data_IF_036594067034
#
_entry.id   IF_036594067034
#
_cell.length_a   1.000
_cell.length_b   1.000
_cell.length_c   1.000
_cell.angle_alpha   90.00
_cell.angle_beta   90.00
_cell.angle_gamma   90.00
#
_symmetry.space_group_name_H-M   'P 1'
#
loop_
_entity.id
_entity.type
_entity.pdbx_description
1 polymer ?
#
# COMPACT_ATOMS: atom_id res chain seq x y z
N UNK A 1 11.50 -14.87 -5.14
CA UNK A 1 10.06 -14.65 -5.25
C UNK A 1 9.67 -14.26 -3.75
N UNK A 2 9.08 -13.06 -3.98
CA UNK A 2 7.89 -12.74 -2.59
C UNK A 2 7.06 -11.57 -2.88
N UNK A 3 5.98 -11.34 -2.08
CA UNK A 3 4.91 -10.40 -2.59
C UNK A 3 5.18 -8.98 -2.44
N UNK A 4 4.95 -8.19 -3.75
CA UNK A 4 5.00 -7.00 -4.09
C UNK A 4 3.78 -6.04 -3.80
N UNK A 5 3.99 -5.15 -3.50
CA UNK A 5 2.87 -4.72 -3.26
C UNK A 5 2.68 -2.98 -4.66
N UNK A 6 1.38 -3.44 -5.41
CA UNK A 6 1.15 -2.24 -6.35
C UNK A 6 0.29 -1.37 -6.06
N UNK A 7 0.45 -0.73 -6.45
CA UNK A 7 -0.91 0.79 -6.44
C UNK A 7 -1.07 1.39 -7.65
N UNK A 8 -2.46 1.31 -7.99
CA UNK A 8 -2.66 1.83 -9.67
C UNK A 8 -3.83 2.80 -9.43
N UNK A 9 -3.85 3.78 -9.90
CA UNK A 9 -4.65 5.04 -10.28
C UNK A 9 -5.63 4.15 -11.54
N UNK A 10 -7.36 3.86 -10.63
CA UNK A 10 -8.61 3.71 -11.38
C UNK A 10 -9.00 4.78 -11.71
N UNK A 11 -9.86 5.50 -12.85
CA UNK A 11 -10.72 5.90 -13.58
C UNK A 11 -11.99 5.54 -13.15
N UNK A 12 -12.85 6.53 -12.27
CA UNK A 12 -14.20 5.75 -12.27
C UNK A 12 -14.97 5.52 -13.27
N UNK A 13 -14.77 5.87 -14.57
CA UNK A 13 -15.11 5.35 -16.01
C UNK A 13 -14.89 3.68 -15.70
N UNK A 14 -13.74 3.60 -15.81
CA UNK A 14 -12.68 2.41 -15.81
C UNK A 14 -12.94 1.09 -14.49
N UNK A 15 -13.22 1.77 -13.25
CA UNK A 15 -13.43 0.61 -12.38
C UNK A 15 -14.52 -0.51 -12.31
N UNK A 16 -15.54 0.08 -12.80
CA UNK A 16 -16.97 -0.94 -13.20
C UNK A 16 -16.39 -2.41 -14.13
N UNK A 17 -15.09 -2.14 -14.88
CA UNK A 17 -14.59 -3.23 -15.48
C UNK A 17 -13.61 -4.21 -14.54
N UNK A 18 -13.21 -3.57 -13.53
CA UNK A 18 -12.47 -4.49 -12.66
C UNK A 18 -13.52 -5.51 -11.61
N UNK A 19 -14.64 -5.06 -11.49
CA UNK A 19 -15.78 -5.48 -10.56
C UNK A 19 -16.52 -6.47 -11.33
N UNK A 20 -16.67 -6.22 -12.46
CA UNK A 20 -16.93 -7.33 -13.96
C UNK A 20 -16.17 -8.17 -14.48
N UNK A 21 -14.60 -8.32 -14.00
CA UNK A 21 -14.49 -9.03 -14.69
C UNK A 21 -14.00 -10.59 -13.95
N UNK A 22 -14.01 -11.16 -15.24
CA UNK A 22 -13.27 -12.98 -14.91
C UNK A 22 -12.14 -12.85 -14.78
N UNK A 23 -11.00 -12.57 -15.19
CA UNK A 23 -9.77 -12.24 -14.84
C UNK A 23 -9.34 -11.17 -14.41
N UNK A 24 -9.53 -10.81 -12.86
CA UNK A 24 -8.82 -9.28 -12.47
C UNK A 24 -7.38 -8.73 -12.90
N UNK A 25 -6.82 -9.79 -12.82
CA UNK A 25 -4.95 -9.39 -13.14
C UNK A 25 -5.06 -8.74 -14.66
N UNK A 26 -5.73 -9.72 -15.48
CA UNK A 26 -5.60 -9.46 -16.54
C UNK A 26 -6.15 -8.31 -17.06
N UNK A 27 -7.02 -7.63 -16.53
CA UNK A 27 -7.98 -6.68 -16.56
C UNK A 27 -7.20 -5.30 -15.55
N UNK A 28 -6.57 -5.63 -14.85
CA UNK A 28 -5.76 -4.41 -13.88
C UNK A 28 -4.39 -3.90 -14.82
N UNK A 29 -3.71 -5.21 -15.38
CA UNK A 29 -2.94 -4.93 -16.78
C UNK A 29 -3.14 -3.97 -17.57
N UNK A 30 -4.14 -4.70 -18.42
CA UNK A 30 -4.48 -3.37 -19.44
C UNK A 30 -5.48 -2.52 -19.44
N UNK A 31 -5.40 -2.11 -17.89
CA UNK A 31 -5.57 -0.53 -17.23
C UNK A 31 -4.71 -0.26 -17.19
N UNK A 32 -3.04 -1.00 -16.89
CA UNK A 32 -1.99 0.09 -16.45
C UNK A 32 -2.00 0.57 -17.54
N UNK A 33 -1.98 -0.12 -19.24
CA UNK A 33 -0.87 0.64 -20.22
C UNK A 33 -2.16 1.85 -20.80
N UNK A 34 -3.05 2.41 -19.95
CA UNK A 34 -3.58 3.46 -20.29
C UNK A 34 -3.29 4.78 -20.19
N UNK A 35 -3.11 5.82 -20.86
CA UNK A 35 -2.63 6.85 -20.50
C UNK A 35 -3.27 7.99 -19.58
N UNK A 36 -2.78 8.19 -18.69
CA UNK A 36 -2.80 9.18 -17.45
C UNK A 36 -3.40 8.52 -16.01
N UNK A 37 -3.27 7.08 -16.04
CA UNK A 37 -3.19 6.75 -14.65
C UNK A 37 -1.97 6.51 -14.32
N UNK A 38 -1.76 6.87 -12.85
CA UNK A 38 -0.36 6.46 -12.52
C UNK A 38 -0.26 5.44 -11.67
N UNK A 39 1.29 4.79 -11.39
CA UNK A 39 1.31 3.51 -10.69
C UNK A 39 2.25 3.78 -9.76
N UNK A 40 2.53 2.79 -8.30
CA UNK A 40 3.24 3.13 -7.58
C UNK A 40 3.83 1.56 -7.07
N UNK A 41 5.23 1.11 -6.82
CA UNK A 41 5.30 0.40 -6.70
C UNK A 41 6.37 0.53 -5.34
N UNK A 42 6.27 -0.54 -4.46
CA UNK A 42 6.48 -0.04 -3.12
C UNK A 42 7.60 -1.35 -2.39
N UNK A 43 7.91 -2.30 -4.04
CA UNK A 43 8.23 -4.07 -3.74
C UNK A 43 7.84 -4.56 -2.95
N UNK A 44 8.38 -4.99 -1.37
CA UNK A 44 8.57 -6.10 -0.53
C UNK A 44 8.02 -5.11 0.88
N UNK A 45 8.10 -3.63 0.98
CA UNK A 45 8.06 -3.02 1.99
C UNK A 45 6.83 -2.77 2.27
N UNK A 46 5.82 -3.12 2.19
CA UNK A 46 4.52 -2.58 2.55
C UNK A 46 4.10 -3.32 3.75
N UNK A 47 4.52 -4.71 4.37
CA UNK A 47 4.04 -4.92 5.85
C UNK A 47 4.91 -4.24 7.38
N UNK A 48 6.58 -4.06 6.88
CA UNK A 48 7.40 -3.38 7.33
C UNK A 48 6.44 -1.98 7.11
N UNK A 49 6.19 -1.03 6.54
CA UNK A 49 5.38 0.44 6.35
C UNK A 49 4.44 -0.06 7.08
N UNK A 50 3.40 -1.01 7.22
CA UNK A 50 1.85 -1.02 7.71
C UNK A 50 2.14 -0.82 9.42
N UNK A 51 3.59 -1.93 9.31
CA UNK A 51 3.92 -2.31 11.25
C UNK A 51 4.33 -1.15 11.80
N UNK A 52 5.44 -0.01 10.78
CA UNK A 52 5.84 1.39 11.44
C UNK A 52 4.62 2.20 11.84
N UNK A 53 3.56 2.06 10.64
CA UNK A 53 2.27 3.19 11.20
C UNK A 53 1.38 2.63 11.93
N UNK A 54 0.79 1.55 12.19
CA UNK A 54 0.34 0.67 12.98
C UNK A 54 0.07 -0.01 14.43
N UNK A 55 2.16 -0.42 14.52
CA UNK A 55 2.03 -1.47 15.13
C UNK A 55 1.14 -2.71 14.87
N UNK A 56 1.20 -3.35 14.22
CA UNK A 56 0.62 -4.58 13.09
C UNK A 56 1.03 -4.86 12.22
N UNK A 57 1.37 -6.14 11.86
CA UNK A 57 1.50 -7.14 10.65
C UNK A 57 0.34 -6.94 9.83
N UNK A 58 0.44 -6.28 8.86
CA UNK A 58 -0.93 -6.41 7.43
C UNK A 58 -1.44 -7.63 7.56
N UNK A 59 -0.17 -8.73 7.57
CA UNK A 59 -0.33 -10.42 7.26
C UNK A 59 -1.53 -10.66 8.47
N UNK A 60 -1.34 -10.73 9.64
CA UNK A 60 -2.37 -10.44 10.99
C UNK A 60 -3.57 -9.80 11.20
N UNK A 61 -3.63 -8.86 10.40
CA UNK A 61 -5.04 -8.09 10.33
C UNK A 61 -4.76 -6.46 10.65
N UNK A 62 -5.76 -6.18 10.35
CA UNK A 62 -5.73 -4.72 10.07
C UNK A 62 -7.04 -3.85 10.98
N UNK A 63 -6.07 -2.97 12.38
CA UNK A 63 -7.34 -1.97 12.60
C UNK A 63 -8.61 -1.44 12.20
N UNK A 64 -9.28 -1.27 12.66
CA UNK A 64 -10.77 -1.14 11.85
C UNK A 64 -11.15 0.74 11.92
N UNK A 65 -11.48 0.76 11.02
CA UNK A 65 -11.37 2.53 10.81
C UNK A 65 -10.19 3.30 10.79
N UNK A 66 -9.08 2.47 10.18
CA UNK A 66 -8.12 3.03 10.17
C UNK A 66 -7.26 3.38 8.75
N UNK A 67 -7.14 4.66 8.62
CA UNK A 67 -6.71 5.38 7.40
C UNK A 67 -5.12 4.68 7.18
N UNK A 68 -4.49 5.20 8.03
CA UNK A 68 -2.72 4.65 7.56
C UNK A 68 -3.20 3.14 7.42
N UNK A 69 -3.92 2.13 8.18
CA UNK A 69 -3.99 1.29 7.83
C UNK A 69 -4.37 0.82 5.86
N UNK A 70 -5.67 1.44 5.80
CA UNK A 70 -6.16 1.05 4.71
C UNK A 70 -5.24 2.00 3.28
N UNK A 71 -4.38 3.05 4.06
CA UNK A 71 -3.28 3.64 2.97
C UNK A 71 -2.41 2.88 2.20
N UNK A 72 -2.24 1.78 2.94
CA UNK A 72 -1.36 0.52 3.13
C UNK A 72 -1.63 -0.62 1.82
N UNK A 73 -2.93 -1.22 2.54
CA UNK A 73 -3.44 -2.70 2.47
C UNK A 73 -5.26 -2.35 1.61
N UNK A 74 -5.73 -1.44 2.14
CA UNK A 74 -6.59 -0.79 0.55
C UNK A 74 -8.29 -1.05 1.75
N UNK A 75 -9.19 -0.46 1.51
CA UNK A 75 -10.56 -0.53 2.34
C UNK A 75 -11.36 -1.68 1.97
N UNK A 76 -11.70 -1.98 1.22
CA UNK A 76 -12.99 -2.45 0.52
C UNK A 76 -11.87 -3.50 -0.68
N UNK A 77 -12.29 -5.44 -0.40
CA UNK A 77 -11.98 -6.02 -1.18
C UNK A 77 -12.69 -6.49 -2.71
N UNK A 78 -11.93 -6.78 -3.37
CA UNK A 78 -12.77 -7.63 -4.86
C UNK A 78 -13.50 -8.97 -4.04
N UNK A 79 -12.83 -9.21 -3.68
CA UNK A 79 -13.19 -10.88 -3.58
C UNK A 79 -12.42 -11.33 -1.66
N UNK A 80 -13.18 -11.84 -1.02
CA UNK A 80 -13.15 -11.36 0.22
C UNK A 80 -12.89 -12.78 0.71
N UNK A 81 -13.05 -13.90 -0.29
CA UNK A 81 -12.46 -15.56 -0.46
C UNK A 81 -10.79 -16.09 -1.18
N UNK A 82 -10.43 -14.42 -1.56
CA UNK A 82 -8.89 -14.54 -2.20
C UNK A 82 -8.07 -14.69 -1.42
N UNK A 83 -6.91 -15.45 -1.45
CA UNK A 83 -5.37 -15.45 -1.14
C UNK A 83 -4.92 -14.35 -1.02
N UNK A 84 -5.22 -13.56 -2.32
CA UNK A 84 -4.39 -12.47 -2.72
C UNK A 84 -4.75 -11.10 -2.41
N UNK A 85 -4.27 -9.98 -2.07
CA UNK A 85 -4.63 -9.15 -1.57
C UNK A 85 -5.08 -8.39 -2.43
N UNK A 86 -6.51 -8.45 -3.35
CA UNK A 86 -6.61 -7.62 -4.49
C UNK A 86 -7.75 -6.55 -3.97
N UNK A 87 -7.43 -5.31 -3.40
CA UNK A 87 -8.33 -4.57 -3.08
C UNK A 87 -8.02 -2.75 -3.49
N UNK A 88 -9.51 -2.27 -3.07
CA UNK A 88 -9.65 -0.43 -3.68
C UNK A 88 -10.08 -0.09 -2.29
N UNK A 89 -9.88 1.33 -2.50
CA UNK A 89 -10.22 2.33 -2.29
C UNK A 89 -11.08 3.02 -2.48
N UNK A 90 -12.53 3.30 -2.62
CA UNK A 90 -12.99 4.69 -2.75
C UNK A 90 -12.62 5.81 -3.53
N UNK A 91 -12.91 6.64 -4.18
CA UNK A 91 -12.60 8.43 -4.25
C UNK A 91 -12.86 8.98 -2.78
N UNK A 92 -13.62 8.75 -2.17
CA UNK A 92 -14.03 9.81 -0.89
C UNK A 92 -13.05 9.29 0.33
N UNK A 93 -12.42 8.21 0.08
CA UNK A 93 -11.54 7.66 1.00
C UNK A 93 -9.72 7.75 1.21
N UNK A 94 -9.61 7.65 -0.52
CA UNK A 94 -8.45 8.20 -1.17
C UNK A 94 -8.21 9.94 -0.41
N UNK A 95 -9.08 10.90 -0.62
CA UNK A 95 -9.06 11.87 -0.26
C UNK A 95 -9.05 11.95 0.80
N UNK A 96 -9.43 11.18 1.65
CA UNK A 96 -9.35 11.38 3.34
C UNK A 96 -7.56 10.48 4.11
N UNK A 97 -7.37 10.19 2.72
CA UNK A 97 -6.07 9.25 3.26
C UNK A 97 -5.14 10.63 2.67
N UNK A 98 -5.06 11.08 1.84
CA UNK A 98 -4.20 12.03 1.17
C UNK A 98 -4.21 13.22 1.86
N UNK A 99 -5.05 13.54 2.64
CA UNK A 99 -5.35 14.56 4.02
C UNK A 99 -4.34 14.68 5.08
N UNK A 100 -4.53 13.19 5.24
CA UNK A 100 -4.72 12.45 6.54
C UNK A 100 -3.00 12.24 6.52
N UNK A 101 -2.09 12.31 5.29
CA UNK A 101 -0.95 11.99 4.98
C UNK A 101 -0.21 13.45 5.28
N UNK A 102 -0.87 14.39 5.00
CA UNK A 102 -0.27 15.90 5.00
C UNK A 102 0.16 16.06 6.60
N UNK A 103 -0.93 15.15 7.75
CA UNK A 103 -0.37 15.31 9.29
C UNK A 103 0.76 14.73 10.00
N UNK A 104 1.24 13.71 8.75
CA UNK A 104 2.26 12.52 8.94
C UNK A 104 3.83 12.78 8.71
N UNK A 105 4.50 12.98 9.90
CA UNK A 105 5.96 13.00 9.67
C UNK A 105 6.51 11.53 10.05
N UNK A 106 6.65 11.09 8.65
CA UNK A 106 7.36 10.02 8.50
C UNK A 106 8.50 9.56 9.21
N UNK A 107 9.48 10.49 9.08
CA UNK A 107 10.77 10.94 10.21
C UNK A 107 10.24 10.63 12.01
N UNK A 108 9.48 10.79 12.13
CA UNK A 108 8.91 10.29 13.41
C UNK A 108 8.46 9.10 13.87
N UNK A 109 8.35 8.17 12.48
CA UNK A 109 7.83 6.44 13.06
C UNK A 109 9.26 5.88 12.66
N UNK A 110 10.29 6.51 11.86
CA UNK A 110 11.43 6.13 11.48
C UNK A 110 12.12 5.69 12.74
N UNK A 111 12.19 6.81 13.87
CA UNK A 111 12.61 6.51 15.20
C UNK A 111 12.26 5.33 16.10
N UNK A 112 11.21 4.72 15.57
CA UNK A 112 10.88 3.56 16.69
C UNK A 112 10.95 1.95 15.52
N UNK A 113 11.43 2.27 14.43
CA UNK A 113 12.28 1.66 13.70
C UNK A 113 13.52 0.59 14.28
N UNK A 114 12.91 -0.80 14.76
CA UNK A 114 14.41 -1.40 15.14
C UNK A 114 14.07 -2.73 14.31
N UNK A 115 14.89 -3.47 14.17
CA UNK A 115 15.59 -4.79 13.26
C UNK A 115 15.06 -6.07 14.07
N UNK A 116 15.31 -5.74 15.22
CA UNK A 116 14.94 -6.94 16.38
C UNK A 116 13.44 -7.20 16.60
N UNK A 117 12.93 -6.32 16.59
CA UNK A 117 10.99 -5.91 16.81
C UNK A 117 10.53 -6.13 15.46
N UNK A 118 11.33 -6.11 14.40
CA UNK A 118 10.48 -6.54 13.31
C UNK A 118 10.76 -8.15 13.05
N UNK A 119 12.06 -8.57 13.34
CA UNK A 119 11.95 -9.99 13.05
C UNK A 119 11.24 -10.87 14.16
N UNK A 120 11.03 -10.15 15.42
CA UNK A 120 10.24 -11.17 16.27
C UNK A 120 8.85 -11.09 16.18
N UNK A 121 8.28 -10.41 15.14
CA UNK A 121 7.17 -10.38 15.06
C UNK A 121 6.54 -11.09 13.31
N UNK A 122 7.66 -11.55 13.09
CA UNK A 122 7.93 -11.96 11.75
C UNK A 122 7.20 -11.19 11.06
N UNK A 123 7.82 -10.04 10.84
CA UNK A 123 7.37 -8.70 9.65
C UNK A 123 7.61 -9.43 8.34
N UNK A 124 7.11 -8.91 7.33
CA UNK A 124 7.26 -9.58 5.82
C UNK A 124 8.01 -7.77 5.28
N UNK A 125 9.00 -8.46 4.55
CA UNK A 125 10.23 -9.36 4.22
C UNK A 125 11.31 -10.13 5.61
N UNK A 126 11.45 -11.38 5.14
CA UNK A 126 12.38 -11.54 6.39
C UNK A 126 13.46 -11.55 5.98
N UNK A 127 14.17 -10.15 6.20
CA UNK A 127 15.54 -9.63 5.79
C UNK A 127 15.75 -8.98 6.98
N UNK A 128 15.33 -9.32 8.63
CA UNK A 128 15.31 -7.89 9.39
C UNK A 128 16.90 -8.95 10.77
N UNK A 129 17.07 -10.19 9.88
CA UNK A 129 18.68 -10.23 10.82
C UNK A 129 20.24 -9.55 10.09
N UNK A 130 20.01 -8.84 8.96
CA UNK A 130 20.67 -8.25 8.49
C UNK A 130 21.04 -6.50 9.22
N UNK A 131 21.78 -6.77 10.23
CA UNK A 131 21.58 -5.16 11.11
C UNK A 131 22.52 -4.66 10.40
N UNK A 132 23.58 -4.82 9.42
CA UNK A 132 23.56 -3.74 8.93
C UNK A 132 23.43 -3.19 7.65
N UNK A 133 22.49 -3.48 7.35
CA UNK A 133 21.46 -3.13 6.19
C UNK A 133 20.32 -1.86 6.37
N UNK A 134 20.35 -1.61 8.14
CA UNK A 134 19.66 -1.21 9.03
C UNK A 134 19.06 0.30 8.15
N UNK A 135 20.40 1.22 7.49
CA UNK A 135 20.49 2.25 7.28
C UNK A 135 20.06 2.41 6.13
N UNK A 136 20.52 1.64 4.98
CA UNK A 136 19.41 1.20 4.23
C UNK A 136 18.07 1.30 3.67
N UNK A 137 17.94 -0.09 4.78
CA UNK A 137 16.43 -0.21 4.87
C UNK A 137 15.55 1.16 5.40
N UNK A 138 15.81 1.87 6.52
CA UNK A 138 15.50 3.08 6.56
C UNK A 138 15.12 4.19 5.47
N UNK A 139 16.21 4.30 4.68
CA UNK A 139 16.34 5.31 3.52
C UNK A 139 14.86 4.58 3.14
N UNK A 140 15.14 3.38 2.01
CA UNK A 140 13.95 2.90 1.23
C UNK A 140 13.07 2.57 2.04
N UNK A 141 12.50 2.28 3.06
CA UNK A 141 11.40 2.63 3.34
C UNK A 141 10.34 4.06 3.71
N UNK A 142 11.49 5.42 4.12
CA UNK A 142 11.11 7.00 3.47
C UNK A 142 11.34 7.32 2.36
N UNK A 143 11.80 6.37 1.38
CA UNK A 143 11.30 6.43 -0.44
C UNK A 143 10.05 6.25 -0.89
N UNK A 144 9.55 4.87 -0.48
CA UNK A 144 8.43 4.28 -0.67
C UNK A 144 7.41 5.17 -0.16
N UNK A 145 7.61 5.44 1.53
CA UNK A 145 6.42 6.15 2.23
C UNK A 145 6.06 7.59 1.30
N UNK A 146 7.36 8.20 1.01
CA UNK A 146 7.14 9.92 0.54
C UNK A 146 6.21 9.17 -1.26
N UNK A 147 6.70 8.20 -2.06
CA UNK A 147 6.28 7.98 -3.26
C UNK A 147 4.87 7.41 -3.26
N UNK A 148 4.82 7.24 -2.10
CA UNK A 148 2.95 6.21 -2.18
C UNK A 148 2.12 7.61 -1.49
N UNK A 149 2.96 8.41 -0.64
CA UNK A 149 2.30 9.80 0.16
C UNK A 149 1.74 10.86 -1.75
N UNK A 150 2.85 11.03 -2.35
CA UNK A 150 2.69 11.61 -3.88
C UNK A 150 2.10 10.86 -4.69
N UNK A 151 1.70 9.62 -5.13
CA UNK A 151 0.67 9.02 -5.53
C UNK A 151 -0.82 9.24 -4.87
N UNK A 152 -0.53 8.85 -3.37
CA UNK A 152 -2.08 9.13 -3.37
C UNK A 152 -2.49 10.20 -3.31
N UNK A 153 -2.22 11.84 -3.42
CA UNK A 153 -2.40 13.04 -4.13
C UNK A 153 -2.79 13.09 -5.00
N UNK A 154 -1.42 12.86 -5.94
CA UNK A 154 -1.91 12.97 -7.64
C UNK A 154 -3.35 11.71 -8.07
N UNK A 155 -3.85 10.74 -7.29
CA UNK A 155 -4.92 10.17 -7.54
C UNK A 155 -6.58 11.10 -6.77
N UNK A 156 -6.21 11.57 -5.65
CA UNK A 156 -6.80 12.66 -4.96
C UNK A 156 -7.32 13.52 -6.01
N UNK A 157 -6.25 14.32 -6.27
CA UNK A 157 -6.40 15.32 -7.03
C UNK A 157 -7.54 15.27 -8.05
N UNK A 158 -7.17 14.20 -8.53
CA UNK A 158 -7.88 13.86 -10.33
C UNK A 158 -9.27 12.66 -9.61
N UNK A 159 -9.75 12.41 -8.40
CA UNK A 159 -10.60 12.30 -7.86
C UNK A 159 -10.98 10.57 -8.33
N UNK A 160 -9.99 10.24 -8.52
CA UNK A 160 -9.83 8.69 -8.84
C UNK A 160 -9.87 8.07 -7.68
N UNK A 161 -9.96 5.88 -8.31
CA UNK A 161 -9.56 5.27 -6.99
C UNK A 161 -7.98 4.84 -7.31
N UNK A 162 -8.22 3.65 -5.79
CA UNK A 162 -6.84 3.44 -5.95
C UNK A 162 -7.24 2.04 -5.84
N UNK A 163 -6.52 1.16 -6.47
CA UNK A 163 -5.96 -0.53 -6.63
C UNK A 163 -5.10 -0.57 -5.93
N UNK A 164 -5.24 -1.68 -4.83
CA UNK A 164 -3.92 -2.61 -4.28
C UNK A 164 -3.76 -4.01 -4.77
N UNK A 165 -2.58 -4.17 -5.37
CA UNK A 165 -2.60 -5.67 -5.29
C UNK A 165 -1.24 -6.06 -4.61
N UNK A 166 -1.01 -7.18 -3.70
CA UNK A 166 0.18 -7.95 -3.14
C UNK A 166 -0.09 -9.07 -3.47
N UNK A 167 1.02 -9.77 -4.02
CA UNK A 167 1.12 -10.70 -4.72
C UNK A 167 2.53 -10.84 -5.08
#
# INVERSE_FOLDING_TARGET
MGMCAIYQEIKQEDFKKLLESDNFFETIEELEEKDGTALCDIDKMWDALHFLLNGLSAIYGAPEDNLLSEFIIGSESFNDEAEEFARYIPTEKVIKIAKKLNEVNFQDYLKDFDMTNFAENGIYPDIWDYTEEREEIMEELSEHFENLKEFYHKVAENKNIVVITIC
#
